data_IF_877689183886
#
_entry.id   IF_877689183886
#
_cell.length_a   1.000
_cell.length_b   1.000
_cell.length_c   1.000
_cell.angle_alpha   90.00
_cell.angle_beta   90.00
_cell.angle_gamma   90.00
#
_symmetry.space_group_name_H-M   'P 1'
#
loop_
_entity.id
_entity.type
_entity.pdbx_description
1 polymer ?
#
# COMPACT_ATOMS: atom_id res chain seq x y z
N UNK A 1 -16.71 2.71 -38.97
CA UNK A 1 -15.20 2.34 -38.80
C UNK A 1 -14.62 3.64 -38.23
N UNK A 2 -15.04 3.69 -37.12
CA UNK A 2 -14.49 5.25 -36.67
C UNK A 2 -12.66 5.08 -36.39
N UNK A 3 -12.21 6.29 -37.28
CA UNK A 3 -11.04 6.36 -36.66
C UNK A 3 -10.84 7.20 -35.50
N UNK A 4 -9.79 6.02 -34.68
CA UNK A 4 -9.16 6.65 -33.26
C UNK A 4 -8.74 7.50 -33.66
N UNK A 5 -8.99 9.12 -33.07
CA UNK A 5 -7.92 10.47 -33.52
C UNK A 5 -6.79 9.89 -32.79
N UNK A 6 -5.51 10.51 -33.51
CA UNK A 6 -4.38 10.22 -33.06
C UNK A 6 -4.41 10.52 -31.47
N UNK A 7 -4.65 11.85 -30.92
CA UNK A 7 -4.24 12.08 -29.85
C UNK A 7 -5.18 11.45 -28.65
N UNK A 8 -5.70 10.49 -28.91
CA UNK A 8 -6.59 9.22 -28.24
C UNK A 8 -5.20 7.77 -28.06
N UNK A 9 -5.09 7.78 -29.07
CA UNK A 9 -4.21 6.82 -29.41
C UNK A 9 -2.86 6.70 -28.61
N UNK A 10 -2.15 8.11 -28.47
CA UNK A 10 -1.27 8.86 -27.88
C UNK A 10 -1.10 8.41 -26.47
N UNK A 11 -2.05 9.40 -25.72
CA UNK A 11 -2.63 9.19 -24.69
C UNK A 11 -2.99 7.82 -23.91
N UNK A 12 -3.16 6.58 -24.63
CA UNK A 12 -3.49 4.93 -23.93
C UNK A 12 -2.17 4.54 -24.16
N UNK A 13 -1.36 5.21 -25.07
CA UNK A 13 0.04 3.90 -25.31
C UNK A 13 0.73 4.85 -23.70
N UNK A 14 1.01 6.35 -23.69
CA UNK A 14 1.27 7.10 -22.71
C UNK A 14 0.85 6.15 -21.22
N UNK A 15 -0.20 6.17 -21.06
CA UNK A 15 -1.54 5.25 -19.86
C UNK A 15 -0.79 4.25 -19.72
N UNK A 16 -0.94 3.18 -20.64
CA UNK A 16 -0.13 1.75 -20.61
C UNK A 16 0.93 1.72 -20.05
N UNK A 17 1.87 2.34 -20.73
CA UNK A 17 3.29 2.48 -20.85
C UNK A 17 3.47 2.49 -19.28
N UNK A 18 2.84 4.04 -18.60
CA UNK A 18 3.34 3.79 -17.34
C UNK A 18 2.40 3.19 -16.40
N UNK A 19 1.67 2.31 -17.30
CA UNK A 19 0.96 1.19 -15.92
C UNK A 19 1.25 0.11 -15.69
N UNK A 20 2.52 -0.17 -17.10
CA UNK A 20 2.82 -1.19 -17.17
C UNK A 20 4.54 -1.24 -16.31
N UNK A 21 5.01 -0.01 -16.61
CA UNK A 21 6.36 0.65 -15.50
C UNK A 21 5.76 0.58 -13.79
N UNK A 22 4.67 0.67 -13.37
CA UNK A 22 3.97 0.75 -12.29
C UNK A 22 3.70 -0.61 -11.57
N UNK A 23 3.17 -1.64 -12.60
CA UNK A 23 2.78 -2.88 -12.55
C UNK A 23 4.43 -4.22 -12.80
N UNK A 24 5.54 -3.46 -13.22
CA UNK A 24 6.35 -4.11 -13.37
C UNK A 24 7.09 -5.21 -12.02
N UNK A 25 6.99 -4.61 -10.95
CA UNK A 25 7.32 -5.02 -9.32
C UNK A 25 6.02 -6.04 -8.96
N UNK A 26 5.02 -5.95 -9.63
CA UNK A 26 4.07 -6.57 -9.10
C UNK A 26 4.32 -7.64 -9.64
N UNK A 27 4.91 -7.86 -11.08
CA UNK A 27 4.61 -9.02 -11.96
C UNK A 27 5.77 -9.94 -11.92
N UNK A 28 6.74 -9.14 -11.32
CA UNK A 28 7.92 -9.86 -11.00
C UNK A 28 7.34 -10.67 -9.44
N UNK A 29 6.88 -10.42 -8.40
CA UNK A 29 6.46 -10.67 -7.57
C UNK A 29 5.72 -11.94 -7.29
N UNK A 30 4.81 -11.19 -8.69
CA UNK A 30 3.99 -13.04 -8.75
C UNK A 30 4.69 -14.19 -9.72
N UNK A 31 5.54 -13.63 -10.37
CA UNK A 31 6.60 -14.70 -10.71
C UNK A 31 7.49 -15.39 -9.75
N UNK A 32 7.99 -14.29 -9.08
CA UNK A 32 9.37 -15.73 -8.09
C UNK A 32 8.03 -16.17 -6.68
N UNK A 33 6.83 -15.67 -6.50
CA UNK A 33 5.94 -17.09 -5.79
C UNK A 33 5.56 -18.10 -6.30
N UNK A 34 5.92 -17.73 -7.64
CA UNK A 34 5.67 -19.32 -8.32
C UNK A 34 6.82 -20.30 -8.47
N UNK A 35 8.11 -19.97 -8.04
CA UNK A 35 9.37 -20.12 -8.25
C UNK A 35 9.75 -21.31 -7.09
N UNK A 36 11.32 -22.23 -7.15
CA UNK A 36 11.53 -22.37 -6.42
C UNK A 36 12.75 -21.84 -5.27
N UNK A 37 12.55 -22.02 -4.42
CA UNK A 37 13.77 -21.33 -3.09
C UNK A 37 15.06 -21.75 -4.36
N UNK A 38 15.63 -22.56 -4.48
CA UNK A 38 16.51 -22.59 -5.53
C UNK A 38 16.84 -21.68 -6.82
N UNK A 39 15.50 -21.17 -7.01
CA UNK A 39 15.64 -20.61 -8.47
C UNK A 39 15.29 -19.20 -8.35
N UNK A 40 15.03 -18.85 -7.24
CA UNK A 40 15.16 -17.33 -6.58
C UNK A 40 16.70 -16.92 -6.38
N UNK A 41 17.51 -17.78 -6.31
CA UNK A 41 18.92 -16.82 -6.03
C UNK A 41 19.95 -17.59 -7.34
N UNK A 42 19.69 -18.04 -8.30
CA UNK A 42 20.05 -18.46 -9.10
C UNK A 42 19.68 -16.68 -10.16
N UNK A 43 20.41 -15.94 -10.54
CA UNK A 43 20.88 -15.08 -11.43
C UNK A 43 20.02 -15.11 -12.48
N UNK A 44 18.90 -15.73 -13.07
CA UNK A 44 18.20 -15.87 -13.91
C UNK A 44 16.99 -14.94 -13.62
N UNK A 45 16.73 -13.82 -14.25
CA UNK A 45 15.74 -12.48 -14.09
C UNK A 45 14.60 -13.29 -15.21
N UNK A 46 14.25 -14.48 -14.95
CA UNK A 46 13.41 -15.12 -15.86
C UNK A 46 11.94 -14.70 -15.61
N UNK A 47 11.14 -13.69 -16.02
CA UNK A 47 9.72 -13.05 -15.45
C UNK A 47 9.05 -14.80 -15.49
N UNK A 48 9.09 -15.82 -16.17
CA UNK A 48 8.51 -17.15 -16.88
C UNK A 48 8.92 -18.03 -15.63
N UNK A 49 8.67 -18.79 -14.35
CA UNK A 49 9.17 -20.03 -14.16
C UNK A 49 9.37 -21.34 -14.51
N UNK A 50 10.23 -22.25 -14.64
CA UNK A 50 10.23 -23.33 -15.65
C UNK A 50 9.42 -24.53 -14.59
N UNK A 51 8.96 -24.18 -13.53
CA UNK A 51 8.14 -24.93 -13.30
C UNK A 51 7.13 -24.21 -11.95
N UNK A 52 5.81 -24.26 -12.09
CA UNK A 52 4.87 -23.83 -11.67
C UNK A 52 4.44 -24.42 -10.12
N UNK A 53 5.32 -24.00 -8.86
CA UNK A 53 5.40 -23.99 -7.39
C UNK A 53 4.42 -23.53 -6.93
N UNK A 54 3.32 -23.00 -7.36
CA UNK A 54 2.52 -22.02 -6.82
C UNK A 54 1.64 -22.59 -5.22
N UNK A 55 0.85 -23.50 -5.96
CA UNK A 55 -0.03 -24.59 -4.49
C UNK A 55 0.60 -24.72 -3.40
N UNK A 56 2.39 -25.25 -3.53
CA UNK A 56 2.91 -25.60 -2.72
C UNK A 56 3.79 -24.78 -2.11
N UNK A 57 4.35 -23.63 -2.78
CA UNK A 57 4.59 -22.26 -1.86
C UNK A 57 3.60 -21.92 -0.89
N UNK A 58 2.11 -21.41 -1.28
CA UNK A 58 1.19 -21.07 -0.71
C UNK A 58 0.68 -21.79 0.85
N UNK A 59 0.59 -23.27 0.36
CA UNK A 59 0.18 -24.31 1.30
C UNK A 59 1.52 -24.13 2.49
N UNK A 60 2.67 -24.37 1.89
CA UNK A 60 3.39 -24.13 2.71
C UNK A 60 3.74 -22.74 3.73
N UNK A 61 3.88 -21.85 3.43
CA UNK A 61 3.20 -20.88 3.92
C UNK A 61 2.03 -20.56 4.70
N UNK A 62 1.10 -20.97 4.36
CA UNK A 62 0.04 -21.49 5.12
C UNK A 62 0.14 -22.23 6.72
N UNK A 63 0.95 -23.09 6.29
CA UNK A 63 0.99 -23.68 7.53
C UNK A 63 2.47 -23.40 8.47
N UNK A 64 3.03 -23.18 7.86
CA UNK A 64 4.46 -22.36 9.00
C UNK A 64 3.57 -21.14 9.52
N UNK A 65 2.93 -20.54 9.20
CA UNK A 65 2.58 -19.15 10.12
C UNK A 65 0.89 -19.05 9.65
N UNK A 66 0.15 -18.91 11.05
CA UNK A 66 -0.87 -18.14 10.98
C UNK A 66 -1.21 -17.13 10.46
N UNK A 67 -1.22 -17.20 8.69
CA UNK A 67 -2.05 -16.71 7.71
C UNK A 67 -3.31 -15.96 7.51
N UNK A 68 -3.96 -16.50 8.14
CA UNK A 68 -5.19 -16.43 8.29
C UNK A 68 -5.86 -15.64 9.27
N UNK A 69 -4.90 -15.67 10.66
CA UNK A 69 -5.08 -14.88 11.86
C UNK A 69 -4.54 -13.22 11.82
N UNK A 70 -3.48 -13.55 10.79
CA UNK A 70 -2.71 -12.35 10.69
C UNK A 70 -3.13 -11.65 9.66
N UNK A 71 -3.54 -11.95 8.51
CA UNK A 71 -4.84 -11.01 7.73
C UNK A 71 -5.98 -10.72 8.36
N UNK A 72 -6.67 -11.52 9.16
CA UNK A 72 -7.53 -11.17 10.16
C UNK A 72 -7.47 -9.81 11.21
N UNK A 73 -6.27 -10.09 11.81
CA UNK A 73 -5.63 -8.95 12.74
C UNK A 73 -5.51 -7.48 11.53
N UNK A 74 -4.67 -7.87 10.37
CA UNK A 74 -4.92 -6.18 9.73
C UNK A 74 -5.83 -5.92 9.21
N UNK A 75 -7.44 -6.43 9.27
CA UNK A 75 -8.30 -6.31 8.56
C UNK A 75 -9.30 -5.44 10.03
N UNK A 76 -8.91 -6.03 10.64
CA UNK A 76 -9.78 -5.77 12.14
C UNK A 76 -8.85 -4.23 12.34
N UNK A 77 -7.98 -4.18 12.40
CA UNK A 77 -6.86 -3.19 13.03
C UNK A 77 -6.90 -1.61 12.30
N UNK A 78 -6.56 -2.06 10.48
CA UNK A 78 -6.79 -0.71 9.57
C UNK A 78 -8.02 -0.54 9.66
N UNK A 79 -9.40 -1.46 9.79
CA UNK A 79 -10.68 -1.38 9.85
C UNK A 79 -10.78 0.10 10.92
N UNK A 80 -10.97 -0.53 12.32
CA UNK A 80 -10.90 0.05 13.59
C UNK A 80 -10.12 1.93 13.59
N UNK A 81 -8.84 1.32 12.97
CA UNK A 81 -7.92 2.87 13.27
C UNK A 81 -8.85 3.94 11.72
N UNK A 82 -9.04 3.20 10.80
CA UNK A 82 -9.93 4.44 10.12
C UNK A 82 -11.14 4.29 10.10
N UNK A 83 -12.22 3.78 10.58
CA UNK A 83 -13.01 3.98 11.84
C UNK A 83 -12.77 5.20 12.41
N UNK A 84 -12.20 5.37 13.50
CA UNK A 84 -11.78 6.41 14.62
C UNK A 84 -10.91 7.56 13.97
N UNK A 85 -10.18 7.26 12.85
CA UNK A 85 -9.78 8.50 12.60
C UNK A 85 -10.55 9.09 11.56
N UNK A 86 -11.74 8.84 10.83
CA UNK A 86 -12.95 9.74 10.39
C UNK A 86 -13.89 9.81 11.49
N UNK A 87 -14.22 8.79 11.79
CA UNK A 87 -15.40 10.19 13.18
C UNK A 87 -14.71 11.22 13.65
N UNK A 88 -12.78 11.49 14.07
CA UNK A 88 -12.57 12.74 14.95
C UNK A 88 -11.98 13.84 13.71
N UNK A 89 -11.29 12.78 12.50
CA UNK A 89 -11.02 13.90 11.50
C UNK A 89 -12.03 14.98 10.51
N UNK A 90 -12.99 14.21 10.38
CA UNK A 90 -14.30 14.76 9.80
C UNK A 90 -14.63 16.02 10.54
N UNK A 91 -15.36 16.15 11.65
CA UNK A 91 -15.73 17.26 12.77
C UNK A 91 -14.64 18.10 12.94
N UNK A 92 -13.58 17.68 13.20
CA UNK A 92 -11.99 18.48 13.27
C UNK A 92 -11.79 19.44 11.92
N UNK A 93 -12.06 18.98 10.97
CA UNK A 93 -11.68 19.28 9.54
C UNK A 93 -13.06 20.31 8.88
N UNK A 94 -14.07 20.26 9.50
CA UNK A 94 -15.25 20.65 9.40
C UNK A 94 -15.34 21.61 10.05
N UNK A 95 -15.02 21.73 11.39
CA UNK A 95 -15.04 22.92 12.49
C UNK A 95 -13.67 23.86 11.80
N UNK A 96 -12.38 23.34 11.59
CA UNK A 96 -11.40 24.22 11.05
C UNK A 96 -11.85 25.38 9.46
N UNK A 97 -12.58 24.63 8.91
CA UNK A 97 -12.82 25.15 7.67
C UNK A 97 -14.26 25.77 7.81
N UNK A 98 -15.01 25.88 8.39
CA UNK A 98 -16.73 26.55 8.48
C UNK A 98 -16.51 26.97 9.62
N UNK A 99 -16.30 27.12 10.96
CA UNK A 99 -16.25 27.82 12.13
C UNK A 99 -14.87 28.80 11.79
N UNK A 100 -15.82 30.21 12.05
CA UNK A 100 -14.63 31.19 12.29
C UNK A 100 -14.19 31.51 13.75
N UNK A 101 -13.35 30.83 13.76
CA UNK A 101 -12.71 30.91 15.37
C UNK A 101 -11.04 31.02 15.55
N UNK A 102 -10.57 31.96 16.62
CA UNK A 102 -9.73 32.73 16.33
C UNK A 102 -8.29 31.60 16.11
N UNK A 103 -8.35 30.28 17.04
CA UNK A 103 -7.63 29.19 16.80
C UNK A 103 -7.12 28.27 15.45
N UNK A 104 -8.25 28.48 14.69
CA UNK A 104 -8.54 27.49 13.12
C UNK A 104 -6.93 27.78 12.31
N UNK A 105 -6.31 29.14 12.48
CA UNK A 105 -5.07 28.84 11.57
C UNK A 105 -4.04 28.34 12.29
N UNK A 106 -3.85 28.46 13.67
CA UNK A 106 -2.99 27.80 14.54
C UNK A 106 -2.92 26.27 14.41
N UNK A 107 -4.39 25.89 14.63
CA UNK A 107 -4.31 24.11 14.54
C UNK A 107 -4.44 23.65 13.15
N UNK A 108 -4.43 24.91 11.93
CA UNK A 108 -4.21 24.05 11.07
C UNK A 108 -2.63 23.80 10.80
N UNK A 109 -2.18 25.12 11.17
CA UNK A 109 -0.70 24.89 10.52
C UNK A 109 0.52 23.49 11.62
N UNK A 110 -0.74 23.27 12.87
CA UNK A 110 0.00 22.30 13.84
C UNK A 110 -0.54 21.26 13.05
N UNK A 111 -1.49 20.21 12.48
CA UNK A 111 -1.57 19.63 12.23
C UNK A 111 -0.89 19.59 10.50
N UNK A 112 -0.30 20.26 10.23
CA UNK A 112 0.51 20.02 8.40
C UNK A 112 2.20 20.11 9.13
N UNK A 113 2.48 20.45 10.24
CA UNK A 113 3.58 20.31 11.15
C UNK A 113 3.60 18.42 11.53
N UNK A 114 2.74 18.01 11.93
CA UNK A 114 2.54 16.99 12.68
C UNK A 114 2.56 15.59 11.15
N UNK A 115 2.11 16.41 10.00
CA UNK A 115 2.19 15.51 8.79
C UNK A 115 3.46 15.10 8.10
N UNK A 116 4.32 15.82 8.61
CA UNK A 116 5.55 16.34 8.46
C UNK A 116 6.57 15.37 8.57
N UNK A 117 6.31 14.42 10.28
CA UNK A 117 6.96 14.04 11.08
C UNK A 117 6.55 12.31 10.42
N UNK A 118 7.96 11.65 9.81
CA UNK A 118 8.51 10.40 9.61
C UNK A 118 7.27 9.91 10.29
N UNK A 119 6.54 8.93 9.97
CA UNK A 119 6.37 7.48 10.75
C UNK A 119 7.46 6.92 11.59
N UNK A 120 8.52 6.64 10.88
CA UNK A 120 9.39 5.68 11.49
C UNK A 120 10.27 6.20 12.49
N UNK A 121 10.31 8.09 12.53
CA UNK A 121 10.83 7.98 14.03
C UNK A 121 9.89 8.03 15.06
N UNK A 122 8.44 8.34 14.63
CA UNK A 122 7.39 7.73 16.08
C UNK A 122 7.79 6.09 17.07
N UNK A 123 8.33 5.07 15.76
CA UNK A 123 8.22 3.61 16.20
C UNK A 123 8.82 3.50 17.19
N UNK A 124 9.86 3.95 17.66
CA UNK A 124 10.73 4.19 18.68
C UNK A 124 10.23 4.57 20.06
N UNK A 125 9.44 5.65 20.13
CA UNK A 125 8.89 6.22 21.41
C UNK A 125 7.46 5.83 21.53
N UNK A 126 6.76 4.96 20.39
CA UNK A 126 5.80 3.98 20.88
C UNK A 126 5.93 2.74 21.34
N UNK A 127 7.54 2.33 20.74
CA UNK A 127 7.75 0.99 21.65
C UNK A 127 8.10 0.79 23.28
N UNK A 128 8.99 1.90 23.51
CA UNK A 128 9.35 2.04 24.76
C UNK A 128 8.44 2.74 25.75
N UNK A 129 7.29 3.24 25.07
CA UNK A 129 6.24 4.03 26.00
C UNK A 129 5.06 2.51 25.84
N UNK A 130 5.00 1.76 25.16
CA UNK A 130 3.87 0.33 25.75
C UNK A 130 4.46 -0.52 25.72
N UNK A 131 5.89 -1.14 26.04
CA UNK A 131 6.71 -2.34 26.55
C UNK A 131 7.38 -1.62 28.06
#
# INVERSE_FOLDING_TARGET
MTSIPAGRLIRFALLSLGALMILAPYIFMISTAGKTQSDIFTSSLSLIPEHFYFAENFAKAFAKVPMATLLWNGVIVCGLIFFFQVLVAIPCAYAMAKLKFRAARFMMVLVMLGLLVPIHATALPLYVAFD
#
